data_IF_715533857377
#
_entry.id   IF_715533857377
#
_cell.length_a   1.000
_cell.length_b   1.000
_cell.length_c   1.000
_cell.angle_alpha   90.00
_cell.angle_beta   90.00
_cell.angle_gamma   90.00
#
_symmetry.space_group_name_H-M   'P 1'
#
loop_
_entity.id
_entity.type
_entity.pdbx_description
1 polymer ?
#
# COMPACT_ATOMS: atom_id res chain seq x y z
N UNK A 1 -21.49 -11.55 11.24
CA UNK A 1 -20.49 -11.80 11.57
C UNK A 1 -18.98 -10.62 11.40
N UNK A 2 -18.26 -10.74 12.10
CA UNK A 2 -17.59 -9.47 11.98
C UNK A 2 -16.73 -8.99 10.34
N UNK A 3 -16.10 -8.09 10.58
CA UNK A 3 -15.57 -7.68 8.88
C UNK A 3 -14.43 -7.40 9.75
N UNK A 4 -13.41 -8.78 9.23
CA UNK A 4 -12.10 -8.82 9.60
C UNK A 4 -11.08 -7.42 8.60
N UNK A 5 -11.10 -6.68 9.25
CA UNK A 5 -9.96 -5.59 8.63
C UNK A 5 -9.02 -5.60 9.20
N UNK A 6 -8.15 -6.38 8.08
CA UNK A 6 -6.52 -6.39 8.35
C UNK A 6 -6.14 -5.29 7.86
N UNK A 7 -5.78 -4.47 8.81
CA UNK A 7 -4.90 -3.80 9.39
C UNK A 7 -4.04 -2.35 8.66
N UNK A 8 -4.12 -1.61 9.57
CA UNK A 8 -3.97 -0.01 9.07
C UNK A 8 -2.41 0.18 9.36
N UNK A 9 -1.29 0.77 8.64
CA UNK A 9 -0.22 0.89 8.72
C UNK A 9 0.27 1.59 7.57
N UNK A 10 1.02 3.16 7.87
CA UNK A 10 1.26 3.98 8.73
C UNK A 10 1.16 4.95 8.89
N UNK A 11 0.39 5.01 10.96
CA UNK A 11 0.41 7.02 10.94
C UNK A 11 1.84 7.79 11.30
N UNK A 12 1.79 8.48 10.53
CA UNK A 12 2.36 9.39 10.75
C UNK A 12 4.07 9.68 11.60
N UNK A 13 4.45 8.29 12.10
CA UNK A 13 5.69 9.04 12.88
C UNK A 13 7.02 8.05 12.57
N UNK A 14 7.48 8.14 10.89
CA UNK A 14 7.85 7.84 10.32
C UNK A 14 8.43 6.33 10.16
N UNK A 15 7.64 5.58 10.95
CA UNK A 15 7.78 4.09 11.11
C UNK A 15 7.07 3.31 10.26
N UNK A 16 7.46 2.54 9.25
CA UNK A 16 6.56 1.39 7.98
C UNK A 16 6.64 0.15 9.15
N UNK A 17 5.11 0.02 9.06
CA UNK A 17 4.96 -1.31 10.00
C UNK A 17 3.77 -2.46 8.56
N UNK A 18 4.35 -3.39 8.29
CA UNK A 18 4.04 -4.44 7.32
C UNK A 18 3.43 -5.32 8.00
N UNK A 19 2.28 -6.19 7.44
CA UNK A 19 1.45 -7.11 7.79
C UNK A 19 2.58 -8.48 7.48
N UNK A 20 2.95 -9.08 8.35
CA UNK A 20 3.78 -10.69 7.87
C UNK A 20 3.19 -11.32 7.11
N UNK A 21 1.79 -11.51 7.00
CA UNK A 21 1.32 -11.78 5.76
C UNK A 21 1.73 -11.47 4.18
N UNK A 22 1.89 -10.38 4.27
CA UNK A 22 2.83 -9.85 2.93
C UNK A 22 3.64 -10.67 2.43
N UNK A 23 4.69 -11.42 3.44
CA UNK A 23 5.59 -12.14 2.91
C UNK A 23 5.07 -13.67 1.83
N UNK A 24 3.50 -13.65 2.25
CA UNK A 24 2.96 -14.63 1.02
C UNK A 24 2.61 -14.22 -0.43
N UNK A 25 2.34 -12.84 -0.18
CA UNK A 25 2.24 -11.85 -1.65
C UNK A 25 3.56 -11.76 -2.35
N UNK A 26 3.34 -12.03 -3.97
CA UNK A 26 4.42 -11.25 -4.89
C UNK A 26 5.07 -10.40 -4.34
N UNK A 27 5.85 -10.54 -5.26
CA UNK A 27 7.44 -9.31 -4.40
C UNK A 27 6.72 -7.87 -5.25
N UNK A 28 6.31 -7.59 -6.45
CA UNK A 28 5.67 -6.84 -6.84
C UNK A 28 4.72 -6.34 -5.50
N UNK A 29 4.10 -6.97 -5.11
CA UNK A 29 2.82 -6.24 -4.10
C UNK A 29 3.50 -5.65 -2.91
N UNK A 30 4.77 -6.54 -2.37
CA UNK A 30 5.69 -5.62 -1.50
C UNK A 30 6.02 -4.37 -1.92
N UNK A 31 6.52 -4.63 -2.97
CA UNK A 31 6.96 -3.33 -4.06
C UNK A 31 6.28 -2.02 -3.93
N UNK A 32 4.74 -2.12 -4.18
CA UNK A 32 3.37 -1.39 -4.37
C UNK A 32 3.40 -0.82 -2.45
N UNK A 33 3.38 -1.63 -1.88
CA UNK A 33 3.43 -0.95 -0.73
C UNK A 33 4.13 -0.15 -0.48
N UNK A 34 5.65 -0.66 -0.42
CA UNK A 34 6.68 0.53 0.16
C UNK A 34 6.61 1.31 -0.74
N UNK A 35 6.18 1.46 -2.06
CA UNK A 35 6.12 2.73 -3.01
C UNK A 35 4.87 3.68 -2.12
N UNK A 36 3.95 2.94 -1.56
CA UNK A 36 2.69 3.77 -1.15
C UNK A 36 3.49 4.17 -0.27
N UNK A 37 3.95 3.18 0.60
CA UNK A 37 3.77 4.23 2.37
C UNK A 37 5.25 5.16 2.25
N UNK A 38 6.16 5.00 1.46
CA UNK A 38 6.92 6.34 1.06
C UNK A 38 6.33 8.08 0.27
N UNK A 39 5.30 7.46 -0.09
CA UNK A 39 4.60 8.55 -1.03
C UNK A 39 3.90 9.05 0.00
N UNK A 40 3.09 9.01 1.67
CA UNK A 40 3.12 9.06 2.47
C UNK A 40 3.62 10.66 3.24
N UNK A 41 4.92 9.70 3.05
CA UNK A 41 5.84 10.92 3.33
C UNK A 41 5.83 12.60 2.87
N UNK A 42 5.49 12.57 1.53
CA UNK A 42 5.07 13.72 0.58
C UNK A 42 4.05 14.60 0.69
N UNK A 43 3.28 13.35 0.51
CA UNK A 43 1.82 13.84 0.09
C UNK A 43 0.82 13.44 1.27
N UNK A 44 0.12 13.77 1.66
CA UNK A 44 -1.44 13.01 2.82
C UNK A 44 -2.68 12.76 1.89
N UNK A 45 -2.65 11.47 2.92
CA UNK A 45 -4.18 11.03 1.73
C UNK A 45 -3.89 10.55 0.58
N UNK A 46 -4.84 9.97 0.00
CA UNK A 46 -5.24 9.37 -1.22
C UNK A 46 -5.87 9.95 -2.16
N UNK A 47 -5.41 11.47 -2.35
CA UNK A 47 -6.06 12.26 -3.37
C UNK A 47 -5.00 11.98 -4.80
N UNK A 48 -5.46 13.15 -5.35
CA UNK A 48 -4.88 13.23 -6.97
C UNK A 48 -3.49 13.33 -7.17
N UNK A 49 -2.88 14.23 -6.05
CA UNK A 49 -1.55 14.11 -6.46
C UNK A 49 -1.01 13.18 -4.96
N UNK A 50 -1.35 11.86 -4.44
CA UNK A 50 -0.47 10.77 -3.98
C UNK A 50 -0.51 10.01 -5.11
N UNK A 51 -1.39 9.48 -5.86
CA UNK A 51 -1.81 8.38 -6.88
C UNK A 51 -0.45 9.32 -7.96
N UNK A 52 -0.50 10.26 -8.55
CA UNK A 52 0.35 11.24 -9.49
C UNK A 52 1.82 10.43 -9.16
N UNK A 53 2.00 10.67 -7.59
CA UNK A 53 3.27 10.21 -7.22
C UNK A 53 3.84 8.53 -7.34
N UNK A 54 2.36 8.26 -6.49
CA UNK A 54 2.99 6.68 -6.90
C UNK A 54 3.02 5.84 -8.39
N UNK A 55 1.84 6.76 -9.22
CA UNK A 55 1.93 6.03 -10.31
C UNK A 55 3.36 6.86 -11.21
N UNK A 56 4.02 7.80 -10.84
CA UNK A 56 5.34 8.18 -11.56
C UNK A 56 6.72 7.44 -10.72
N UNK A 57 6.43 7.12 -9.51
CA UNK A 57 7.55 5.70 -9.20
C UNK A 57 7.10 4.24 -9.72
N UNK A 58 6.16 4.17 -9.93
CA UNK A 58 5.34 2.91 -10.23
C UNK A 58 4.54 2.37 -11.55
N UNK A 59 4.94 2.82 -12.67
CA UNK A 59 3.60 2.99 -13.50
C UNK A 59 2.70 1.88 -13.49
N UNK A 60 2.84 0.47 -13.15
CA UNK A 60 2.45 -0.78 -13.10
C UNK A 60 1.29 -0.48 -12.04
N UNK A 61 1.25 0.43 -10.99
CA UNK A 61 1.01 0.04 -9.38
C UNK A 61 -0.54 -0.09 -9.55
N UNK A 62 -1.42 -0.07 -10.31
CA UNK A 62 -2.92 -0.22 -10.38
C UNK A 62 -3.04 -1.67 -10.55
N UNK A 63 -2.04 -2.47 -10.72
CA UNK A 63 -2.17 -4.03 -10.94
C UNK A 63 -1.59 -4.34 -10.13
N UNK A 64 -0.55 -4.13 -9.76
CA UNK A 64 -0.29 -4.51 -8.31
C UNK A 64 -1.37 -4.14 -6.82
N UNK A 65 -1.91 -3.40 -7.07
CA UNK A 65 -2.73 -2.54 -5.94
C UNK A 65 -4.31 -3.76 -6.39
N UNK A 66 -4.36 -4.14 -7.44
CA UNK A 66 -5.54 -4.98 -7.95
C UNK A 66 -5.12 -6.02 -7.01
N UNK A 67 -3.77 -7.28 -7.58
CA UNK A 67 -3.18 -8.01 -6.99
C UNK A 67 -3.48 -8.18 -5.34
N UNK A 68 -2.88 -7.33 -4.85
CA UNK A 68 -2.71 -7.13 -3.40
C UNK A 68 -4.29 -7.10 -2.66
N UNK A 69 -4.69 -6.77 -3.48
CA UNK A 69 -6.60 -6.67 -2.96
C UNK A 69 -7.41 -8.30 -2.50
N UNK A 70 -6.74 -9.42 -3.87
CA UNK A 70 -6.71 -11.02 -3.86
C UNK A 70 -5.96 -11.74 -2.66
N UNK A 71 -5.21 -10.45 -1.74
CA UNK A 71 -4.26 -11.38 -0.56
C UNK A 71 -4.74 -10.58 0.89
N UNK A 72 -6.12 -9.75 0.85
CA UNK A 72 -6.36 -9.55 2.03
C UNK A 72 -6.92 -8.10 2.32
N UNK A 73 -7.36 -7.40 1.92
CA UNK A 73 -7.38 -6.02 1.57
C UNK A 73 -7.02 -5.11 2.31
N UNK A 74 -6.03 -4.38 1.69
CA UNK A 74 -5.48 -2.91 2.41
C UNK A 74 -5.96 -1.87 1.43
N UNK A 75 -6.88 -0.99 1.62
CA UNK A 75 -7.66 0.45 1.37
C UNK A 75 -7.98 1.02 2.33
#
# INVERSE_FOLDING_TARGET
MSRTSVTKFSNFTKRISLNLLLIMAPLGCIDYVIVHELCHFKVRGHGPQFWGRVGRLMPDYKEWRKKLKMYGELG
#
